data_IF_900990769740
#
_entry.id   IF_900990769740
#
_cell.length_a   1.000
_cell.length_b   1.000
_cell.length_c   1.000
_cell.angle_alpha   90.00
_cell.angle_beta   90.00
_cell.angle_gamma   90.00
#
_symmetry.space_group_name_H-M   'P 1'
#
loop_
_entity.id
_entity.type
_entity.pdbx_description
1 polymer ?
#
# COMPACT_ATOMS: atom_id res chain seq x y z
N UNK A 1 -7.23 -3.57 20.17
CA UNK A 1 -7.99 -2.92 20.30
C UNK A 1 -9.04 -3.28 21.86
N UNK A 2 -10.08 -4.60 21.45
CA UNK A 2 -10.90 -4.74 22.93
C UNK A 2 -10.67 -5.08 23.81
N UNK A 3 -8.96 -5.89 24.09
CA UNK A 3 -8.44 -6.02 25.22
C UNK A 3 -7.97 -4.90 25.87
N UNK A 4 -7.11 -3.69 25.09
CA UNK A 4 -6.94 -2.19 25.72
C UNK A 4 -8.06 -1.62 25.81
N UNK A 5 -9.42 -1.54 25.38
CA UNK A 5 -10.52 -0.91 25.88
C UNK A 5 -11.09 -1.38 27.32
N UNK A 6 -11.26 -2.65 27.47
CA UNK A 6 -11.54 -3.48 28.70
C UNK A 6 -10.70 -2.99 29.71
N UNK A 7 -9.46 -2.71 29.65
CA UNK A 7 -8.28 -2.49 30.25
C UNK A 7 -8.20 -0.61 31.17
N UNK A 8 -8.99 -0.07 29.67
CA UNK A 8 -9.12 1.54 30.09
C UNK A 8 -10.31 1.57 30.55
N UNK A 9 -11.50 0.70 30.55
CA UNK A 9 -12.98 0.92 31.66
C UNK A 9 -12.30 0.21 33.15
N UNK A 10 -11.43 -0.43 33.21
CA UNK A 10 -11.47 -0.54 34.69
C UNK A 10 -10.11 0.32 35.23
N UNK A 11 -9.97 1.24 34.34
CA UNK A 11 -8.88 2.27 35.36
C UNK A 11 -10.24 3.60 34.91
N UNK A 12 -11.36 3.43 34.56
CA UNK A 12 -12.81 4.59 34.27
C UNK A 12 -12.00 5.43 32.91
N UNK A 13 -11.32 5.03 32.64
CA UNK A 13 -11.17 5.33 31.05
C UNK A 13 -11.52 5.21 29.94
N UNK A 14 -11.81 5.91 28.87
CA UNK A 14 -12.94 5.77 27.56
C UNK A 14 -12.02 5.74 26.46
N UNK A 15 -11.73 5.18 25.56
CA UNK A 15 -10.82 5.28 24.17
C UNK A 15 -11.84 5.85 23.46
N UNK A 16 -11.30 7.27 22.67
CA UNK A 16 -12.42 8.55 21.77
C UNK A 16 -11.63 8.16 20.77
N UNK A 17 -12.00 8.85 19.32
CA UNK A 17 -11.10 8.60 18.49
C UNK A 17 -11.90 10.62 18.20
N UNK A 18 -10.52 11.47 18.24
CA UNK A 18 -11.37 12.76 17.66
C UNK A 18 -10.06 13.36 16.34
N UNK A 19 -10.53 14.00 15.11
CA UNK A 19 -9.97 14.62 14.01
C UNK A 19 -8.57 13.19 13.87
N UNK A 20 -9.08 11.81 13.78
CA UNK A 20 -7.69 10.70 13.40
C UNK A 20 -6.91 10.69 14.54
N UNK A 21 -6.94 10.54 15.45
CA UNK A 21 -6.22 10.53 16.53
C UNK A 21 -6.93 9.83 17.75
N UNK A 22 -6.67 8.72 18.16
CA UNK A 22 -6.90 8.09 19.08
C UNK A 22 -6.34 8.64 20.48
N UNK A 23 -7.16 8.32 21.66
CA UNK A 23 -6.57 8.90 23.00
C UNK A 23 -7.58 7.96 24.25
N UNK A 24 -7.15 8.35 24.99
CA UNK A 24 -8.29 7.68 26.57
C UNK A 24 -8.50 9.22 27.07
N UNK A 25 -9.56 9.33 27.33
CA UNK A 25 -9.79 10.27 28.18
C UNK A 25 -11.16 9.72 29.81
N UNK A 26 -10.63 10.21 30.61
CA UNK A 26 -11.62 9.94 32.26
C UNK A 26 -12.88 9.87 32.08
N UNK A 27 -13.47 9.07 32.72
CA UNK A 27 -14.78 8.85 32.54
C UNK A 27 -15.55 8.37 34.08
N UNK A 28 -16.82 8.71 34.04
CA UNK A 28 -17.21 8.84 35.41
C UNK A 28 -18.90 8.12 34.82
N UNK A 29 -19.65 7.39 36.04
CA UNK A 29 -20.56 6.95 36.21
C UNK A 29 -21.95 7.94 36.48
N UNK A 30 -22.30 8.71 35.83
CA UNK A 30 -23.45 9.39 36.05
C UNK A 30 -25.12 9.05 35.29
N UNK A 31 -26.01 9.11 36.51
CA UNK A 31 -27.23 8.84 36.06
C UNK A 31 -27.30 7.09 35.10
N UNK A 32 -26.48 6.21 35.54
CA UNK A 32 -26.28 4.97 34.94
C UNK A 32 -25.74 4.83 33.53
N UNK A 33 -25.30 6.30 33.29
CA UNK A 33 -24.25 6.55 31.93
C UNK A 33 -23.34 6.45 32.38
N UNK A 34 -22.14 6.50 31.25
CA UNK A 34 -20.89 6.22 31.13
C UNK A 34 -20.68 8.03 30.77
N UNK A 35 -20.17 9.20 31.23
CA UNK A 35 -19.49 9.86 30.64
C UNK A 35 -18.52 10.78 31.02
N UNK A 36 -17.78 11.67 29.85
CA UNK A 36 -16.59 12.05 29.91
C UNK A 36 -16.22 13.09 31.49
N UNK A 37 -15.17 12.92 32.00
CA UNK A 37 -15.04 14.01 33.32
C UNK A 37 -15.11 15.57 32.41
N UNK A 38 -15.55 16.42 32.58
CA UNK A 38 -15.58 18.07 32.38
C UNK A 38 -13.97 18.32 32.76
N UNK A 39 -13.08 19.11 32.10
CA UNK A 39 -11.90 20.16 33.06
C UNK A 39 -12.44 20.40 34.47
N UNK A 40 -14.06 21.23 34.57
CA UNK A 40 -14.14 21.61 35.58
C UNK A 40 -14.25 20.88 36.83
N UNK A 41 -14.88 19.20 36.16
CA UNK A 41 -15.12 18.13 37.18
C UNK A 41 -12.94 17.97 37.85
N UNK A 42 -12.52 17.81 36.65
CA UNK A 42 -11.12 17.27 37.17
C UNK A 42 -10.54 18.34 38.01
N UNK A 43 -10.55 19.47 37.93
CA UNK A 43 -10.38 20.47 38.19
C UNK A 43 -10.52 20.81 40.14
N UNK A 44 -11.67 19.67 40.23
CA UNK A 44 -12.26 19.91 41.19
C UNK A 44 -11.98 18.75 42.41
N UNK A 45 -11.01 17.76 41.50
CA UNK A 45 -10.48 16.18 42.31
C UNK A 45 -9.36 17.00 42.88
N UNK A 46 -9.00 15.99 44.43
CA UNK A 46 -8.23 16.68 44.96
C UNK A 46 -6.83 15.85 44.17
N UNK A 47 -5.51 16.50 44.61
CA UNK A 47 -4.09 16.57 43.96
C UNK A 47 -3.81 14.87 43.91
N UNK A 48 -3.95 14.37 44.43
CA UNK A 48 -4.08 12.78 44.49
C UNK A 48 -4.78 11.90 43.29
N UNK A 49 -5.67 12.11 43.29
CA UNK A 49 -6.88 11.51 41.85
C UNK A 49 -6.51 12.07 40.94
N UNK A 50 -6.40 13.42 40.35
CA UNK A 50 -5.61 14.32 39.80
C UNK A 50 -4.23 13.42 39.18
N UNK A 51 -3.45 13.41 40.09
CA UNK A 51 -2.32 12.01 39.66
C UNK A 51 -2.34 10.98 38.70
N UNK A 52 -3.40 10.63 39.42
CA UNK A 52 -3.65 9.35 39.31
C UNK A 52 -4.35 9.29 37.89
N UNK A 53 -5.47 9.78 37.47
CA UNK A 53 -5.90 9.62 36.60
C UNK A 53 -5.08 10.17 35.17
N UNK A 54 -3.98 11.29 35.45
CA UNK A 54 -3.02 11.77 34.32
C UNK A 54 -1.75 10.27 34.29
N UNK A 55 -1.53 9.45 35.36
CA UNK A 55 -0.58 8.71 35.08
C UNK A 55 -1.31 7.14 34.24
N UNK A 56 -2.61 7.21 34.48
CA UNK A 56 -3.25 6.14 34.01
C UNK A 56 -3.19 6.21 32.41
N UNK A 57 -4.07 7.49 32.28
CA UNK A 57 -3.94 8.25 30.55
C UNK A 57 -2.60 7.79 29.82
N UNK A 58 -1.20 8.25 30.81
CA UNK A 58 -0.10 8.04 30.03
C UNK A 58 0.10 6.77 29.67
N UNK A 59 -0.32 5.84 30.54
CA UNK A 59 0.08 4.72 30.42
C UNK A 59 -0.36 4.02 29.37
N UNK A 60 -1.84 4.20 28.92
CA UNK A 60 -3.04 3.67 28.36
C UNK A 60 -2.86 4.39 26.43
N UNK A 61 -2.19 6.10 27.06
CA UNK A 61 -1.55 6.25 25.63
C UNK A 61 -0.42 5.67 24.83
N UNK A 62 0.31 5.45 25.94
CA UNK A 62 1.74 4.64 25.72
C UNK A 62 1.59 3.29 25.15
N UNK A 63 0.40 2.51 25.42
CA UNK A 63 0.33 1.05 24.74
C UNK A 63 -0.58 1.35 23.70
N UNK A 64 -1.36 1.94 23.46
CA UNK A 64 -2.07 2.50 22.46
C UNK A 64 -1.42 2.80 20.86
N UNK A 65 0.09 3.83 21.60
CA UNK A 65 0.95 3.98 20.27
C UNK A 65 1.99 2.46 20.28
N UNK A 66 2.01 2.01 21.11
CA UNK A 66 2.81 0.90 20.97
C UNK A 66 1.85 -0.08 19.76
N UNK A 67 0.86 -0.21 20.04
CA UNK A 67 -0.06 -0.73 19.24
C UNK A 67 -0.04 -0.37 17.90
N UNK A 68 0.02 0.87 17.81
CA UNK A 68 -0.15 1.67 16.42
C UNK A 68 1.31 1.07 15.78
N UNK A 69 2.34 1.38 16.38
CA UNK A 69 3.54 0.72 15.84
C UNK A 69 3.67 -0.53 15.69
N UNK A 70 3.29 -1.34 16.25
CA UNK A 70 3.42 -2.89 15.70
C UNK A 70 2.17 -3.32 14.46
N UNK A 71 1.09 -2.31 14.63
CA UNK A 71 0.13 -2.57 13.25
C UNK A 71 0.90 -1.98 12.48
N UNK A 72 1.41 -0.86 12.04
CA UNK A 72 2.08 -0.43 11.05
C UNK A 72 3.43 -1.35 10.65
N UNK A 73 4.07 -2.07 11.45
CA UNK A 73 5.09 -3.36 11.25
C UNK A 73 4.62 -4.22 10.69
N UNK A 74 3.07 -4.20 10.82
CA UNK A 74 2.54 -5.56 10.17
C UNK A 74 2.28 -5.48 8.66
N UNK A 75 1.44 -4.13 8.77
CA UNK A 75 0.98 -3.68 7.09
C UNK A 75 2.40 -3.60 6.27
N UNK A 76 3.25 -3.05 6.37
CA UNK A 76 4.55 -3.15 5.52
C UNK A 76 5.13 -4.53 5.38
N UNK A 77 5.21 -5.58 6.66
CA UNK A 77 5.15 -6.96 6.10
C UNK A 77 4.41 -7.53 5.24
N UNK A 78 3.08 -7.19 5.51
CA UNK A 78 1.85 -7.71 4.49
C UNK A 78 2.31 -6.95 2.86
N UNK A 79 2.58 -5.82 2.82
CA UNK A 79 2.59 -5.10 1.91
C UNK A 79 3.89 -5.77 1.08
N UNK A 80 4.68 -6.31 1.61
CA UNK A 80 6.17 -6.38 1.39
C UNK A 80 5.77 -7.96 0.74
N UNK A 81 5.35 -8.97 1.25
CA UNK A 81 5.43 -10.20 0.94
C UNK A 81 3.88 -9.97 -0.38
N UNK A 82 2.99 -9.08 -0.62
CA UNK A 82 2.37 -9.08 -1.38
C UNK A 82 3.01 -8.38 -2.64
N UNK A 83 4.36 -7.74 -2.37
CA UNK A 83 5.36 -7.23 -3.61
C UNK A 83 5.76 -8.36 -4.21
N UNK A 84 6.66 -9.74 -3.21
CA UNK A 84 7.16 -11.04 -3.92
C UNK A 84 6.30 -11.52 -3.96
N UNK A 85 4.72 -11.92 -4.11
CA UNK A 85 4.18 -12.51 -4.67
C UNK A 85 3.96 -12.39 -5.95
N UNK A 86 3.81 -10.79 -6.38
CA UNK A 86 2.99 -10.55 -7.40
C UNK A 86 4.33 -10.42 -8.42
N UNK A 87 5.21 -10.41 -8.21
CA UNK A 87 6.80 -10.19 -9.07
C UNK A 87 7.14 -12.21 -9.41
N UNK A 88 6.75 -12.94 -8.51
CA UNK A 88 6.40 -14.29 -8.59
C UNK A 88 5.71 -14.69 -9.48
N UNK A 89 4.50 -14.13 -9.47
CA UNK A 89 3.27 -14.27 -10.44
C UNK A 89 3.47 -13.76 -12.17
N UNK A 90 4.22 -12.72 -11.85
CA UNK A 90 4.82 -11.90 -13.27
C UNK A 90 5.74 -13.01 -13.62
N UNK A 91 6.67 -13.52 -13.26
CA UNK A 91 8.17 -14.15 -13.77
C UNK A 91 7.60 -15.48 -14.18
N UNK A 92 6.27 -16.10 -13.65
CA UNK A 92 5.54 -16.98 -14.11
C UNK A 92 5.00 -16.98 -15.25
N UNK A 93 4.48 -15.44 -15.49
CA UNK A 93 3.57 -15.65 -16.83
C UNK A 93 4.38 -15.14 -17.80
N UNK A 94 5.09 -14.06 -17.41
CA UNK A 94 6.37 -13.13 -17.95
C UNK A 94 7.29 -14.37 -19.06
N UNK A 95 8.01 -14.94 -18.24
CA UNK A 95 9.28 -15.64 -18.58
C UNK A 95 8.62 -17.11 -19.41
N UNK A 96 7.57 -17.83 -19.75
CA UNK A 96 7.47 -18.75 -20.33
C UNK A 96 6.90 -17.70 -21.94
N UNK A 97 6.48 -16.46 -22.23
CA UNK A 97 6.02 -15.79 -23.03
C UNK A 97 7.22 -15.05 -24.23
N UNK A 98 8.27 -14.89 -23.02
CA UNK A 98 9.73 -14.90 -23.88
C UNK A 98 10.05 -15.88 -24.55
N UNK A 99 10.24 -16.75 -23.81
CA UNK A 99 11.01 -18.38 -24.35
C UNK A 99 10.07 -18.21 -25.55
N UNK A 100 8.81 -18.10 -25.76
CA UNK A 100 8.21 -18.98 -26.73
C UNK A 100 8.53 -17.73 -28.09
N UNK A 101 8.62 -16.56 -27.86
CA UNK A 101 9.33 -15.52 -28.83
C UNK A 101 10.45 -15.70 -29.25
N UNK A 102 11.82 -16.20 -28.21
CA UNK A 102 12.88 -16.57 -28.28
C UNK A 102 13.06 -17.81 -29.45
N UNK A 103 12.11 -18.90 -29.00
CA UNK A 103 11.96 -20.00 -29.96
C UNK A 103 11.83 -20.29 -31.55
N UNK A 104 10.93 -18.66 -31.60
CA UNK A 104 10.34 -18.53 -32.75
C UNK A 104 11.54 -16.98 -33.49
N UNK A 105 12.09 -16.30 -33.03
CA UNK A 105 13.49 -15.70 -33.10
C UNK A 105 14.59 -15.50 -33.12
N UNK A 106 15.11 -16.14 -32.20
CA UNK A 106 15.90 -16.28 -31.79
C UNK A 106 17.94 -15.94 -32.55
N UNK A 107 17.49 -16.31 -33.68
CA UNK A 107 18.35 -16.12 -34.37
C UNK A 107 18.76 -14.72 -34.82
N UNK A 108 17.68 -13.93 -34.70
CA UNK A 108 18.02 -12.26 -34.15
C UNK A 108 19.45 -11.66 -33.41
N UNK A 109 20.08 -11.61 -33.81
CA UNK A 109 21.10 -10.97 -33.18
C UNK A 109 20.87 -9.66 -31.89
N UNK A 110 21.50 -10.14 -30.79
CA UNK A 110 20.54 -9.33 -29.84
C UNK A 110 18.96 -9.02 -29.19
N UNK A 111 18.59 -9.66 -30.18
CA UNK A 111 17.29 -10.14 -29.37
C UNK A 111 16.79 -10.77 -28.04
N UNK A 112 17.81 -11.72 -27.66
CA UNK A 112 17.66 -12.55 -26.48
C UNK A 112 18.08 -11.61 -25.69
N UNK A 113 19.02 -11.14 -25.46
CA UNK A 113 19.31 -9.93 -24.65
C UNK A 113 18.35 -8.59 -24.21
N UNK A 114 17.86 -7.72 -25.12
CA UNK A 114 16.44 -7.44 -25.41
C UNK A 114 15.64 -7.20 -24.44
N UNK A 115 15.01 -8.86 -24.65
CA UNK A 115 13.81 -9.83 -23.97
C UNK A 115 14.05 -9.87 -22.79
N UNK A 116 15.44 -10.32 -22.18
CA UNK A 116 15.51 -10.89 -21.00
C UNK A 116 15.56 -9.79 -20.23
N UNK A 117 16.23 -8.34 -21.15
CA UNK A 117 16.21 -6.59 -20.08
C UNK A 117 14.58 -6.29 -20.01
N UNK A 118 14.10 -6.39 -21.28
CA UNK A 118 12.14 -6.25 -21.21
C UNK A 118 11.75 -7.10 -20.45
N UNK A 119 11.45 -7.95 -20.05
CA UNK A 119 11.08 -9.26 -19.25
C UNK A 119 11.22 -8.65 -17.95
N UNK A 120 12.33 -8.57 -17.53
CA UNK A 120 12.97 -7.94 -16.23
C UNK A 120 12.26 -6.73 -15.40
N UNK A 121 12.15 -5.92 -16.78
CA UNK A 121 11.43 -4.34 -16.46
C UNK A 121 9.51 -4.47 -16.00
N UNK A 122 9.51 -5.48 -16.92
CA UNK A 122 7.49 -5.88 -16.37
C UNK A 122 8.09 -6.33 -15.40
N UNK A 123 8.72 -7.16 -15.13
CA UNK A 123 8.50 -8.04 -13.67
C UNK A 123 8.84 -7.01 -12.52
N UNK A 124 9.89 -6.06 -12.50
CA UNK A 124 10.34 -5.25 -11.79
C UNK A 124 9.11 -4.26 -11.57
N UNK A 125 8.52 -3.66 -12.51
CA UNK A 125 7.62 -2.85 -12.60
C UNK A 125 6.02 -3.00 -12.18
N UNK A 126 5.88 -4.59 -11.81
CA UNK A 126 4.19 -4.85 -11.83
C UNK A 126 3.53 -4.30 -11.17
N UNK A 127 3.61 -3.69 -9.86
CA UNK A 127 3.05 -2.75 -9.26
C UNK A 127 2.66 -1.64 -10.07
N UNK A 128 3.23 -1.11 -10.71
CA UNK A 128 2.58 -0.09 -11.58
C UNK A 128 1.95 -0.45 -12.69
N UNK A 129 1.86 -1.91 -13.27
CA UNK A 129 1.10 -1.99 -14.16
C UNK A 129 -0.68 -2.47 -13.49
N UNK A 130 -0.32 -2.72 -12.07
CA UNK A 130 -1.52 -3.54 -11.49
C UNK A 130 -2.28 -2.18 -11.01
N UNK A 131 -1.84 -1.13 -10.57
CA UNK A 131 -2.13 -0.13 -10.12
C UNK A 131 -3.15 0.60 -11.17
N UNK A 132 -2.76 0.77 -12.16
CA UNK A 132 -3.01 1.09 -13.16
C UNK A 132 -4.44 0.42 -13.71
N UNK A 133 -4.69 -0.66 -13.31
CA UNK A 133 -5.75 -1.60 -13.51
C UNK A 133 -7.26 -1.38 -12.76
N UNK A 134 -6.56 -0.56 -11.20
CA UNK A 134 -7.54 -0.09 -10.10
C UNK A 134 -8.40 1.27 -10.55
N UNK A 135 -7.78 2.08 -11.71
CA UNK A 135 -8.83 3.16 -12.25
C UNK A 135 -9.59 2.84 -12.79
N UNK A 136 -10.82 2.08 -12.13
CA UNK A 136 -12.53 1.72 -12.80
C UNK A 136 -12.92 2.72 -13.34
N UNK A 137 -12.71 4.26 -13.94
CA UNK A 137 -13.33 5.50 -14.66
C UNK A 137 -12.72 5.57 -15.98
N UNK A 138 -12.02 5.05 -16.32
CA UNK A 138 -11.74 4.83 -18.06
C UNK A 138 -12.84 3.38 -18.65
N UNK A 139 -13.09 4.30 -19.95
CA UNK A 139 -13.90 2.98 -20.67
C UNK A 139 -13.06 1.65 -20.99
N UNK A 140 -13.55 0.61 -20.46
CA UNK A 140 -12.83 -1.07 -21.48
C UNK A 140 -12.04 -0.83 -22.52
N UNK A 141 -12.17 0.22 -23.27
CA UNK A 141 -11.80 0.26 -24.89
C UNK A 141 -10.31 0.89 -24.95
N UNK A 142 -9.26 1.04 -23.59
CA UNK A 142 -8.08 1.23 -24.06
C UNK A 142 -7.32 -0.02 -23.73
N UNK A 143 -6.92 -0.91 -24.33
CA UNK A 143 -5.49 -1.88 -23.86
C UNK A 143 -5.02 -0.96 -23.36
N UNK A 144 -4.45 -0.81 -21.36
CA UNK A 144 -3.78 0.20 -20.62
C UNK A 144 -2.50 -0.53 -21.01
N UNK A 145 -1.87 -0.84 -21.56
CA UNK A 145 -0.34 -1.32 -21.77
C UNK A 145 0.26 0.25 -21.65
N UNK A 146 0.83 0.12 -20.06
CA UNK A 146 1.58 1.20 -19.93
C UNK A 146 2.81 1.62 -21.45
N UNK A 147 2.79 3.11 -21.98
CA UNK A 147 3.42 3.48 -23.00
C UNK A 147 4.49 2.89 -23.31
N UNK A 148 5.77 2.38 -22.11
CA UNK A 148 7.10 2.20 -22.05
C UNK A 148 6.73 0.88 -22.72
N UNK A 149 5.81 -0.49 -22.72
CA UNK A 149 5.65 -1.32 -23.64
C UNK A 149 4.92 -1.60 -24.64
N UNK A 150 4.44 -0.06 -25.12
CA UNK A 150 4.27 -0.13 -26.67
C UNK A 150 5.44 -0.43 -27.45
N UNK A 151 5.44 -1.28 -28.43
CA UNK A 151 6.04 -1.46 -29.53
C UNK A 151 5.70 -0.43 -30.84
N UNK A 152 6.49 0.40 -31.00
CA UNK A 152 6.55 1.27 -31.92
C UNK A 152 6.74 0.73 -32.95
N UNK A 153 6.71 0.66 -34.06
CA UNK A 153 6.97 0.52 -35.60
C UNK A 153 7.48 1.89 -36.43
N UNK A 154 8.52 2.33 -36.32
CA UNK A 154 9.75 3.61 -36.88
C UNK A 154 9.32 3.58 -38.52
N UNK A 155 10.06 2.17 -39.39
CA UNK A 155 9.93 1.64 -40.32
C UNK A 155 8.93 0.70 -40.65
N UNK A 156 8.28 0.58 -41.75
CA UNK A 156 8.01 -0.71 -41.96
C UNK A 156 8.37 -1.11 -43.58
N UNK A 157 9.52 -2.31 -43.92
CA UNK A 157 9.52 -2.23 -44.99
C UNK A 157 8.53 -3.73 -45.42
N UNK A 158 7.51 -2.73 -46.18
CA UNK A 158 6.82 -3.69 -46.76
C UNK A 158 7.26 -4.47 -48.20
N UNK A 159 6.74 -5.91 -48.22
CA UNK A 159 7.90 -6.44 -49.48
C UNK A 159 7.51 -6.42 -50.88
N UNK A 160 7.09 -5.23 -50.93
CA UNK A 160 6.67 -4.12 -52.65
C UNK A 160 6.87 -2.83 -52.51
N UNK A 161 7.76 -2.08 -51.36
CA UNK A 161 7.50 -1.10 -51.37
C UNK A 161 9.26 -1.04 -51.70
N UNK A 162 9.95 -1.02 -52.59
CA UNK A 162 11.63 -0.75 -52.73
C UNK A 162 12.12 -0.24 -51.38
N UNK A 163 13.17 -0.10 -51.53
CA UNK A 163 14.52 0.21 -50.61
C UNK A 163 14.24 1.43 -50.17
N UNK A 164 14.07 2.02 -48.96
CA UNK A 164 13.76 3.45 -48.48
C UNK A 164 14.94 4.02 -49.10
N UNK A 165 14.85 5.64 -49.65
CA UNK A 165 15.86 6.44 -49.70
C UNK A 165 15.95 7.47 -48.38
N UNK A 166 16.30 7.01 -47.55
CA UNK A 166 16.25 7.94 -46.61
C UNK A 166 17.58 9.10 -46.69
N UNK A 167 17.07 10.35 -46.81
CA UNK A 167 17.81 11.60 -47.22
C UNK A 167 17.83 12.35 -45.78
N UNK A 168 19.46 12.24 -45.32
CA UNK A 168 19.48 13.11 -44.11
C UNK A 168 20.00 14.89 -44.38
N UNK A 169 19.36 15.64 -44.15
CA UNK A 169 19.61 16.85 -44.27
C UNK A 169 20.32 17.51 -43.37
#
# INVERSE_FOLDING_TARGET
LVELTKEGEELDLKLISRNEKHGFVPVQLKDNQVQELTQTEIDALNSKQRAEIAANIRYMDKKLERLGLHLGDLEDDARDKVSVLNRDIATQVVMPRMDLILNKYGQVKGLEDYLKQYAQDIIDNVELILEQEEDDFAPAMFNRVPARYQANVIVSNKPNSGAPVIFED
#
